data_IF_407997596826
#
_entry.id   IF_407997596826
#
_cell.length_a   1.000
_cell.length_b   1.000
_cell.length_c   1.000
_cell.angle_alpha   90.00
_cell.angle_beta   90.00
_cell.angle_gamma   90.00
#
_symmetry.space_group_name_H-M   'P 1'
#
loop_
_entity.id
_entity.type
_entity.pdbx_description
1 polymer ?
#
# COMPACT_ATOMS: atom_id res chain seq x y z
N UNK A 1 8.42 -4.11 31.74
CA UNK A 1 8.81 -3.33 30.22
C UNK A 1 8.37 -4.84 29.41
N UNK A 2 6.96 -4.23 28.10
CA UNK A 2 6.66 -5.25 27.51
C UNK A 2 7.16 -4.82 26.14
N UNK A 3 8.24 -6.00 25.67
CA UNK A 3 8.11 -5.81 23.99
C UNK A 3 7.02 -6.49 23.60
N UNK A 4 6.41 -6.23 22.25
CA UNK A 4 5.42 -6.88 21.53
C UNK A 4 6.05 -6.66 20.16
N UNK A 5 6.38 -8.08 19.77
CA UNK A 5 7.04 -7.80 17.88
C UNK A 5 6.16 -8.88 16.91
N UNK A 6 5.56 -8.28 16.22
CA UNK A 6 4.78 -8.52 14.86
C UNK A 6 5.68 -8.99 13.74
N UNK A 7 6.32 -9.96 13.36
CA UNK A 7 6.69 -9.91 12.34
C UNK A 7 5.58 -10.05 11.10
N UNK A 8 6.17 -9.41 9.73
CA UNK A 8 5.47 -8.93 8.25
C UNK A 8 5.54 -10.83 7.87
N UNK A 9 4.60 -11.62 6.99
CA UNK A 9 4.83 -13.37 6.83
C UNK A 9 5.64 -12.79 5.49
N UNK A 10 6.58 -13.30 4.87
CA UNK A 10 7.52 -13.19 4.44
C UNK A 10 7.20 -14.15 3.37
N UNK A 11 7.69 -13.93 1.84
CA UNK A 11 7.20 -15.25 0.42
C UNK A 11 7.92 -15.22 -0.23
N UNK A 12 9.10 -15.79 -0.12
CA UNK A 12 10.62 -15.52 -1.03
C UNK A 12 10.73 -17.13 -1.73
N UNK A 13 10.85 -16.57 -3.30
CA UNK A 13 11.51 -17.37 -3.95
C UNK A 13 11.58 -17.19 -5.36
N UNK A 14 11.97 -18.11 -6.67
CA UNK A 14 11.41 -17.94 -7.68
C UNK A 14 10.57 -17.79 -8.25
N UNK A 15 9.53 -16.60 -8.45
CA UNK A 15 8.25 -16.67 -9.40
C UNK A 15 7.53 -16.62 -8.07
N UNK A 16 7.78 -16.47 -6.84
CA UNK A 16 7.05 -16.33 -5.50
C UNK A 16 5.87 -14.93 -5.80
N UNK A 17 6.25 -14.10 -7.18
CA UNK A 17 5.50 -12.79 -7.04
C UNK A 17 4.42 -13.43 -8.32
N UNK A 18 4.03 -14.27 -8.49
CA UNK A 18 2.94 -15.07 -9.25
C UNK A 18 1.66 -15.51 -8.27
N UNK A 19 2.04 -15.71 -6.86
CA UNK A 19 0.79 -15.70 -5.53
C UNK A 19 0.11 -14.17 -4.91
N UNK A 20 0.96 -13.24 -5.82
CA UNK A 20 0.38 -11.76 -5.17
C UNK A 20 -0.90 -11.26 -5.09
N UNK A 21 -1.89 -11.40 -5.94
CA UNK A 21 -3.10 -11.38 -6.31
C UNK A 21 -4.24 -12.37 -5.57
N UNK A 22 -3.62 -13.70 -5.58
CA UNK A 22 -4.08 -15.03 -4.78
C UNK A 22 -4.17 -14.47 -3.16
N UNK A 23 -2.80 -13.77 -2.68
CA UNK A 23 -2.69 -13.15 -0.93
C UNK A 23 -3.52 -12.11 -0.43
N UNK A 24 -3.61 -10.94 -1.67
CA UNK A 24 -4.50 -9.95 -1.81
C UNK A 24 -6.10 -10.09 -1.57
N UNK A 25 -6.52 -11.60 -2.10
CA UNK A 25 -7.65 -11.88 -2.63
C UNK A 25 -8.31 -12.22 -1.09
N UNK A 26 -7.26 -12.83 0.05
CA UNK A 26 -7.41 -13.24 1.27
C UNK A 26 -7.70 -11.85 2.18
N UNK A 27 -7.07 -11.02 1.76
CA UNK A 27 -7.01 -9.95 2.96
C UNK A 27 -8.16 -8.95 2.65
N UNK A 28 -8.51 -9.04 1.28
CA UNK A 28 -9.63 -7.59 0.53
C UNK A 28 -10.13 -8.23 -0.55
N UNK A 29 -11.29 -7.35 -0.97
CA UNK A 29 -12.25 -7.37 -2.59
C UNK A 29 -11.84 -6.30 -2.78
N UNK A 30 -11.17 -5.15 -2.47
CA UNK A 30 -11.29 -3.80 -3.03
C UNK A 30 -10.01 -3.33 -3.25
N UNK A 31 -8.48 -3.57 -4.16
CA UNK A 31 -7.68 -3.28 -4.04
C UNK A 31 -7.32 -2.12 -4.16
N UNK A 32 -6.72 -1.32 -3.77
CA UNK A 32 -5.60 -0.37 -4.09
C UNK A 32 -4.45 -0.39 -4.84
N UNK A 33 -4.04 -0.60 -5.99
CA UNK A 33 -2.37 -0.86 -6.50
C UNK A 33 -2.07 0.43 -6.29
N UNK A 34 -0.78 0.07 -5.72
CA UNK A 34 0.18 1.45 -5.76
C UNK A 34 1.89 0.90 -6.79
N UNK A 35 2.24 1.59 -7.82
CA UNK A 35 2.74 1.54 -8.67
C UNK A 35 4.08 2.86 -8.61
N UNK A 36 5.22 2.45 -9.17
CA UNK A 36 6.32 3.74 -9.83
C UNK A 36 5.70 3.76 -10.40
N UNK A 37 6.65 4.61 -11.25
CA UNK A 37 6.71 5.63 -12.65
C UNK A 37 6.22 5.00 -14.26
N UNK A 38 6.41 4.11 -14.32
CA UNK A 38 6.41 2.90 -15.17
C UNK A 38 5.14 2.06 -14.79
N UNK A 39 4.42 2.29 -14.93
CA UNK A 39 2.79 1.05 -14.49
C UNK A 39 2.75 0.56 -15.27
N UNK A 40 3.15 -0.03 -16.63
CA UNK A 40 3.33 -0.91 -17.62
C UNK A 40 3.67 -1.92 -17.42
N UNK A 41 4.38 -1.82 -16.37
CA UNK A 41 5.46 -2.66 -15.79
C UNK A 41 5.19 -3.65 -15.19
N UNK A 42 4.03 -3.25 -14.16
CA UNK A 42 2.85 -4.15 -13.39
C UNK A 42 1.66 -4.74 -14.06
N UNK A 43 1.19 -4.53 -15.40
CA UNK A 43 0.42 -4.80 -16.09
C UNK A 43 -0.10 -6.20 -15.99
N UNK A 44 1.01 -7.37 -15.79
CA UNK A 44 0.52 -8.80 -15.47
C UNK A 44 -0.22 -8.99 -13.79
N UNK A 45 0.62 -8.00 -13.14
CA UNK A 45 -0.35 -8.04 -11.91
C UNK A 45 -1.55 -7.01 -11.56
N UNK A 46 -1.93 -6.06 -12.38
CA UNK A 46 -3.16 -5.39 -12.35
C UNK A 46 -3.99 -6.53 -13.15
N UNK A 47 -3.60 -7.03 -14.15
CA UNK A 47 -4.72 -8.21 -14.45
C UNK A 47 -5.11 -9.46 -13.79
N UNK A 48 -4.11 -9.94 -13.05
CA UNK A 48 -4.14 -11.12 -12.11
C UNK A 48 -5.22 -10.45 -10.80
N UNK A 49 -4.89 -9.13 -10.28
CA UNK A 49 -5.64 -8.84 -9.85
C UNK A 49 -7.13 -8.18 -9.73
N UNK A 50 -7.24 -7.42 -10.89
CA UNK A 50 -8.28 -7.77 -11.66
C UNK A 50 -9.37 -9.11 -11.73
N UNK A 51 -8.91 -10.12 -12.04
CA UNK A 51 -9.67 -11.35 -12.47
C UNK A 51 -9.65 -12.23 -10.78
N UNK A 52 -9.47 -11.58 -9.83
CA UNK A 52 -9.81 -11.81 -8.30
C UNK A 52 -10.53 -10.55 -7.51
N UNK A 53 -10.47 -9.84 -7.58
CA UNK A 53 -11.12 -8.80 -6.86
C UNK A 53 -12.25 -7.99 -7.86
N UNK A 54 -12.95 -7.60 -6.93
CA UNK A 54 -14.04 -6.72 -6.53
C UNK A 54 -13.87 -5.68 -7.99
N UNK A 55 -12.93 -5.22 -7.68
CA UNK A 55 -12.30 -3.78 -7.88
C UNK A 55 -11.15 -3.35 -7.57
N UNK A 56 -10.29 -2.98 -8.52
CA UNK A 56 -8.91 -2.69 -8.40
C UNK A 56 -8.67 -1.07 -8.41
N UNK A 57 -8.13 -0.22 -8.28
CA UNK A 57 -7.99 1.34 -8.13
C UNK A 57 -6.12 1.63 -8.14
N UNK A 58 -5.49 1.86 -9.14
CA UNK A 58 -4.70 1.94 -9.72
C UNK A 58 -3.76 3.12 -9.41
N UNK A 59 -2.23 3.88 -8.42
CA UNK A 59 -2.07 4.94 -8.06
C UNK A 59 -0.67 4.78 -8.40
N UNK A 60 -0.46 5.47 -9.75
CA UNK A 60 1.02 5.26 -9.74
C UNK A 60 2.08 6.70 -9.02
N UNK A 61 3.22 6.36 -9.05
CA UNK A 61 4.05 7.48 -8.21
C UNK A 61 5.17 7.52 -9.14
N UNK A 62 4.86 9.32 -9.92
CA UNK A 62 5.76 9.21 -10.88
C UNK A 62 7.07 9.66 -10.50
N UNK A 63 6.85 10.34 -8.99
CA UNK A 63 8.31 10.96 -8.33
C UNK A 63 8.13 11.18 -6.60
N UNK A 64 8.88 11.36 -5.79
CA UNK A 64 8.97 11.26 -4.00
C UNK A 64 7.54 11.68 -3.98
N UNK A 65 6.77 11.33 -2.96
CA UNK A 65 5.70 11.23 -3.02
C UNK A 65 5.08 12.18 -1.75
N UNK A 66 4.54 13.63 -2.51
CA UNK A 66 4.13 14.70 -1.55
C UNK A 66 3.23 14.19 -0.60
N UNK A 67 2.90 14.81 0.79
CA UNK A 67 2.11 14.67 1.58
C UNK A 67 0.57 15.38 0.92
N UNK A 68 0.51 16.15 0.15
CA UNK A 68 -0.80 16.63 -0.59
C UNK A 68 -1.57 15.46 -1.32
N UNK A 69 -0.70 14.88 -1.74
CA UNK A 69 -0.50 13.88 -2.86
C UNK A 69 -1.04 12.46 -2.28
N UNK A 70 -0.14 12.26 -1.27
CA UNK A 70 -1.00 11.04 -0.28
C UNK A 70 -2.20 10.94 0.30
N UNK A 71 -2.39 12.61 0.70
CA UNK A 71 -3.71 12.67 1.56
C UNK A 71 -4.46 12.21 0.47
N UNK A 72 -4.56 13.12 -1.02
CA UNK A 72 -5.48 13.51 -1.89
C UNK A 72 -6.05 11.67 -2.23
N UNK A 73 -4.51 10.98 -2.74
CA UNK A 73 -5.14 9.80 -2.80
C UNK A 73 -5.50 8.56 -1.59
N UNK A 74 -5.30 8.76 -0.46
CA UNK A 74 -5.81 7.85 0.56
C UNK A 74 -7.67 8.28 1.16
N UNK A 75 -7.75 9.85 0.77
CA UNK A 75 -9.16 9.81 0.76
C UNK A 75 -9.62 9.61 -0.45
N UNK A 76 -9.50 9.40 -1.71
CA UNK A 76 -10.06 9.28 -2.86
C UNK A 76 -10.17 7.74 -2.78
N UNK A 77 -9.28 6.55 -1.50
CA UNK A 77 -9.21 5.23 -1.93
C UNK A 77 -10.23 4.79 -0.87
N UNK A 78 -10.42 5.94 0.26
CA UNK A 78 -11.27 5.68 1.09
C UNK A 78 -12.57 5.42 0.52
N UNK A 79 -13.33 6.42 -0.08
CA UNK A 79 -14.44 6.63 -0.95
C UNK A 79 -14.50 5.90 -1.65
N UNK A 80 -13.83 4.66 -2.19
CA UNK A 80 -13.72 4.18 -3.02
C UNK A 80 -14.08 2.51 -2.60
N UNK A 81 -14.16 2.53 -1.19
CA UNK A 81 -14.36 1.37 -0.22
C UNK A 81 -13.30 0.09 -0.31
N UNK A 82 -11.59 0.65 -0.84
CA UNK A 82 -10.41 -0.41 -0.53
C UNK A 82 -10.36 -0.50 0.56
N UNK A 83 -9.85 -1.69 0.84
CA UNK A 83 -10.05 -2.31 1.44
C UNK A 83 -8.54 -3.73 2.18
N UNK A 84 -7.81 -3.46 0.89
CA UNK A 84 -6.45 -4.08 0.69
C UNK A 84 -5.71 -3.21 -0.10
N UNK A 85 -4.26 -3.01 0.22
CA UNK A 85 -3.35 -2.23 -0.36
C UNK A 85 -2.65 -3.10 -1.12
N UNK A 86 -2.01 -3.12 -2.51
CA UNK A 86 -0.29 -3.83 -2.52
C UNK A 86 0.21 -2.92 -3.50
N UNK A 87 2.02 -3.08 -2.48
CA UNK A 87 2.51 -1.86 -3.50
C UNK A 87 3.51 -2.51 -3.90
N UNK A 88 3.76 -2.51 -5.16
CA UNK A 88 4.89 -3.02 -5.96
C UNK A 88 5.59 -1.50 -6.48
N UNK A 89 7.21 -1.94 -6.34
CA UNK A 89 8.62 -1.14 -6.46
C UNK A 89 9.06 -1.07 -5.49
N UNK A 90 10.16 -0.35 -5.62
CA UNK A 90 11.06 0.50 -4.51
C UNK A 90 10.60 1.02 -3.19
N UNK A 91 11.47 1.54 -2.77
CA UNK A 91 11.41 1.93 -1.24
C UNK A 91 9.81 3.13 -1.46
N UNK A 92 9.88 4.19 -2.20
CA UNK A 92 9.09 5.18 -2.01
C UNK A 92 7.64 4.55 -2.47
N UNK A 93 7.66 3.43 -3.04
CA UNK A 93 6.40 3.13 -3.43
C UNK A 93 5.90 2.09 -2.23
N UNK A 94 6.67 1.56 -1.26
CA UNK A 94 6.22 0.38 -0.58
C UNK A 94 5.95 1.79 0.39
N UNK A 95 6.33 2.15 0.87
CA UNK A 95 6.38 3.62 2.03
C UNK A 95 5.14 4.50 1.75
N UNK A 96 4.46 4.45 0.28
CA UNK A 96 3.78 5.41 0.37
C UNK A 96 2.12 4.23 0.53
N UNK A 97 2.82 2.99 -0.37
CA UNK A 97 1.91 2.03 0.10
C UNK A 97 1.46 1.92 1.48
N UNK A 98 2.59 2.08 2.70
CA UNK A 98 1.99 2.15 3.72
C UNK A 98 1.36 3.29 4.36
N UNK A 99 1.58 4.35 4.14
CA UNK A 99 1.20 5.69 4.80
C UNK A 99 -0.37 5.32 3.92
N UNK A 100 -0.77 5.25 2.73
CA UNK A 100 -2.06 5.08 1.95
C UNK A 100 -2.66 4.36 2.96
N UNK A 101 -2.40 2.86 3.25
CA UNK A 101 -3.01 1.76 3.72
C UNK A 101 -3.35 2.35 5.53
N UNK A 102 -2.77 3.45 6.26
CA UNK A 102 -2.79 3.78 7.33
C UNK A 102 -3.87 5.07 7.37
N UNK A 103 -3.57 5.99 6.48
CA UNK A 103 -4.67 7.15 6.12
C UNK A 103 -5.75 6.53 5.41
N UNK A 104 -6.28 5.50 4.61
CA UNK A 104 -7.18 4.73 4.14
C UNK A 104 -8.25 4.66 5.14
N UNK A 105 -7.62 3.83 5.85
CA UNK A 105 -8.42 3.31 7.61
C UNK A 105 -8.72 4.59 8.18
N UNK A 106 -7.84 5.51 8.64
CA UNK A 106 -8.12 6.71 9.75
C UNK A 106 -9.25 8.22 8.97
N UNK A 107 -8.35 7.98 7.92
CA UNK A 107 -9.14 9.37 7.32
C UNK A 107 -8.39 10.50 7.60
N UNK A 108 -8.34 11.46 7.53
CA UNK A 108 -7.65 13.29 7.70
C UNK A 108 -6.58 13.06 6.74
N UNK A 109 -6.12 14.11 6.93
CA UNK A 109 -4.73 14.91 6.41
C UNK A 109 -3.20 14.27 6.85
N UNK A 110 -2.19 13.74 6.12
CA UNK A 110 -0.94 13.12 6.60
C UNK A 110 -0.52 13.78 8.06
N UNK A 111 -0.58 15.36 7.89
CA UNK A 111 -0.13 16.22 9.19
C UNK A 111 -0.43 16.23 10.26
N UNK A 112 -2.13 15.50 10.50
CA UNK A 112 -2.46 15.08 11.51
C UNK A 112 -1.59 13.80 12.45
N UNK A 113 -1.27 13.30 11.51
CA UNK A 113 -0.53 11.89 12.48
C UNK A 113 1.11 12.01 12.28
N UNK A 114 1.85 13.28 11.61
CA UNK A 114 3.57 13.33 11.48
C UNK A 114 3.89 13.82 12.95
N UNK A 115 4.56 13.00 13.53
CA UNK A 115 4.99 13.57 14.98
C UNK A 115 6.05 14.99 14.93
N UNK A 116 6.56 15.21 14.07
CA UNK A 116 7.25 16.37 14.27
C UNK A 116 6.90 17.23 13.63
N UNK A 117 6.73 17.45 12.55
CA UNK A 117 6.26 18.58 11.81
C UNK A 117 4.44 17.99 11.84
N UNK A 118 3.64 17.60 12.52
CA UNK A 118 2.43 17.15 12.50
C UNK A 118 1.70 17.38 13.93
N UNK A 119 0.55 17.08 14.19
CA UNK A 119 -0.21 17.01 15.15
C UNK A 119 0.16 15.67 15.88
N UNK A 120 0.61 14.63 15.43
CA UNK A 120 1.42 13.37 16.18
C UNK A 120 0.38 12.62 17.00
N UNK A 121 -1.14 12.53 16.02
CA UNK A 121 -2.28 12.09 16.55
C UNK A 121 -1.75 10.01 16.69
N UNK A 122 -2.10 9.48 17.45
CA UNK A 122 -2.23 8.03 17.02
C UNK A 122 -3.27 8.11 16.19
N UNK A 123 -2.97 6.70 15.51
CA UNK A 123 -3.72 6.32 14.35
C UNK A 123 -5.26 5.24 15.57
N UNK A 124 -6.72 5.64 15.11
CA UNK A 124 -7.63 4.95 15.44
C UNK A 124 -8.05 3.59 15.46
N UNK A 125 -7.93 3.17 14.19
CA UNK A 125 -7.99 2.39 12.99
C UNK A 125 -6.83 1.34 13.32
N UNK A 126 -6.61 0.19 13.16
CA UNK A 126 -5.27 -0.55 12.11
C UNK A 126 -5.49 0.12 10.51
N UNK A 127 -4.29 0.25 10.19
CA UNK A 127 -4.20 -0.06 8.39
C UNK A 127 -4.70 -0.84 8.08
N UNK A 128 -5.43 -0.58 6.75
CA UNK A 128 -6.02 -1.51 5.47
C UNK A 128 -4.19 -2.58 5.38
N UNK A 129 -5.35 -3.68 5.11
CA UNK A 129 -3.79 -4.85 5.33
C UNK A 129 -3.01 -4.55 3.77
N UNK A 130 -2.30 -4.94 3.86
CA UNK A 130 -1.03 -4.56 2.74
C UNK A 130 -0.26 -5.59 2.39
N UNK A 131 0.24 -6.17 0.81
CA UNK A 131 0.98 -6.69 0.53
C UNK A 131 2.19 -6.01 -0.38
N UNK A 132 3.80 -6.18 0.12
CA UNK A 132 4.55 -5.10 -0.17
C UNK A 132 5.46 -6.54 -1.24
N UNK A 133 5.29 -5.93 -2.18
CA UNK A 133 6.31 -6.20 -3.32
C UNK A 133 7.58 -5.59 -4.11
N UNK A 134 8.91 -5.70 -3.18
CA UNK A 134 9.79 -4.74 -3.51
C UNK A 134 10.45 -5.38 -4.48
N UNK A 135 10.94 -4.23 -5.78
CA UNK A 135 11.62 -4.36 -6.83
C UNK A 135 13.20 -4.07 -6.61
N UNK A 136 13.54 -3.37 -5.73
CA UNK A 136 15.03 -3.08 -5.56
C UNK A 136 15.15 -3.94 -4.21
N UNK A 137 16.53 -4.50 -4.54
CA UNK A 137 17.75 -5.20 -3.35
C UNK A 137 18.40 -4.51 -2.82
N UNK A 138 19.38 -4.44 -1.48
CA UNK A 138 20.16 -4.29 -0.96
C UNK A 138 20.69 -2.69 -1.32
N UNK A 139 19.45 -2.03 -0.83
CA UNK A 139 19.53 -0.84 -0.67
C UNK A 139 19.50 0.07 0.51
N UNK A 140 20.15 -1.14 1.49
CA UNK A 140 19.93 -1.05 3.02
C UNK A 140 21.43 -0.37 3.26
#
# INVERSE_FOLDING_TARGET
MIYSFSTARVVFGIGASVGVAAHAARMGRRCLLVTGSRPGRCDWLLEDLRSVMDDVRCVALVREPETAFISAQAEAARQAGSDVVVAIGGGSVIDAGKALAALAANGGDVFTYLEVVGQGRPFEHEPLPMVAVPTTAGTG
#
